data_IF_851950788694
#
_entry.id   IF_851950788694
#
_cell.length_a   1.000
_cell.length_b   1.000
_cell.length_c   1.000
_cell.angle_alpha   90.00
_cell.angle_beta   90.00
_cell.angle_gamma   90.00
#
_symmetry.space_group_name_H-M   'P 1'
#
loop_
_entity.id
_entity.type
_entity.pdbx_description
1 polymer ?
#
# COMPACT_ATOMS: atom_id res chain seq x y z
N UNK A 1 28.33 -9.96 -9.88
CA UNK A 1 26.92 -9.75 -10.86
C UNK A 1 26.84 -8.23 -9.55
N UNK A 2 25.98 -7.19 -10.14
CA UNK A 2 25.99 -5.97 -10.03
C UNK A 2 25.10 -6.25 -8.33
N UNK A 3 24.70 -5.78 -6.98
CA UNK A 3 23.52 -5.63 -6.50
C UNK A 3 22.20 -5.19 -7.43
N UNK A 4 21.02 -5.65 -6.28
CA UNK A 4 20.44 -4.50 -6.95
C UNK A 4 20.10 -3.67 -7.10
N UNK A 5 20.55 -3.18 -5.49
CA UNK A 5 20.99 -1.20 -5.74
C UNK A 5 21.63 -0.41 -7.27
N UNK A 6 22.69 -1.10 -7.29
CA UNK A 6 23.65 -0.85 -8.28
C UNK A 6 23.30 -0.93 -9.40
N UNK A 7 22.34 -1.97 -10.17
CA UNK A 7 21.75 -1.75 -11.33
C UNK A 7 20.60 -0.79 -10.91
N UNK A 8 19.83 -0.39 -10.41
CA UNK A 8 18.55 0.71 -10.06
C UNK A 8 19.52 2.09 -10.30
N UNK A 9 20.49 1.93 -9.60
CA UNK A 9 21.34 3.71 -9.49
C UNK A 9 21.85 3.80 -11.08
N UNK A 10 22.20 3.02 -11.84
CA UNK A 10 22.49 3.03 -13.27
C UNK A 10 21.36 3.30 -14.26
N UNK A 11 20.15 3.16 -13.42
CA UNK A 11 19.32 3.04 -14.42
C UNK A 11 19.00 4.24 -14.83
N UNK A 12 19.16 4.42 -16.23
CA UNK A 12 18.65 5.18 -17.20
C UNK A 12 16.84 5.44 -17.54
N UNK A 13 16.30 5.79 -16.47
CA UNK A 13 14.51 5.79 -16.35
C UNK A 13 13.76 6.77 -17.36
N UNK A 14 13.11 6.98 -18.11
CA UNK A 14 12.51 8.04 -18.31
C UNK A 14 11.67 8.63 -17.17
N UNK A 15 11.62 10.14 -17.62
CA UNK A 15 10.52 11.01 -16.54
C UNK A 15 8.92 10.10 -16.66
N UNK A 16 8.36 10.26 -15.48
CA UNK A 16 6.79 9.60 -15.73
C UNK A 16 6.18 10.04 -16.49
N UNK A 17 5.89 11.39 -16.84
CA UNK A 17 5.03 11.83 -18.13
C UNK A 17 5.99 11.29 -19.64
N UNK A 18 6.81 10.87 -19.73
CA UNK A 18 7.12 10.07 -20.99
C UNK A 18 6.45 8.68 -20.95
N UNK A 19 6.22 8.15 -20.06
CA UNK A 19 5.99 6.69 -19.26
C UNK A 19 4.26 6.71 -19.48
N UNK A 20 3.76 7.89 -19.30
CA UNK A 20 1.96 8.31 -19.57
C UNK A 20 1.88 8.02 -20.74
N UNK A 21 2.40 9.25 -21.10
CA UNK A 21 2.26 10.12 -22.44
C UNK A 21 2.19 8.47 -23.63
N UNK A 22 2.84 7.31 -23.34
CA UNK A 22 2.77 5.86 -24.02
C UNK A 22 1.34 5.11 -24.01
N UNK A 23 0.94 5.62 -23.25
CA UNK A 23 -0.40 5.08 -22.98
C UNK A 23 -1.79 6.30 -22.64
N UNK A 24 -1.82 7.19 -23.38
CA UNK A 24 -2.89 8.29 -23.72
C UNK A 24 -2.83 9.14 -22.30
N UNK A 25 -2.09 9.14 -21.33
CA UNK A 25 -2.24 9.81 -20.23
C UNK A 25 -1.20 11.13 -20.19
N UNK A 26 -2.30 12.53 -20.28
CA UNK A 26 -1.47 13.76 -20.33
C UNK A 26 -0.96 14.19 -19.22
N UNK A 27 0.26 14.94 -19.22
CA UNK A 27 1.00 15.34 -17.89
C UNK A 27 0.05 15.99 -17.33
N UNK A 28 -0.59 16.80 -17.77
CA UNK A 28 -1.05 17.77 -17.14
C UNK A 28 -2.54 16.64 -16.07
N UNK A 29 -2.71 15.90 -16.45
CA UNK A 29 -3.50 14.41 -15.90
C UNK A 29 -3.17 14.20 -14.38
N UNK A 30 -1.39 13.91 -14.53
CA UNK A 30 -0.80 13.82 -13.61
C UNK A 30 -0.88 14.19 -12.47
N UNK A 31 -0.63 13.68 -11.05
CA UNK A 31 -0.19 14.23 -9.85
C UNK A 31 0.80 13.93 -9.67
N UNK A 32 2.46 14.65 -10.01
CA UNK A 32 4.12 14.16 -10.32
C UNK A 32 4.24 14.14 -8.26
N UNK A 33 5.15 13.19 -8.21
CA UNK A 33 5.81 12.81 -7.00
C UNK A 33 7.19 12.70 -7.37
N UNK A 34 8.02 13.86 -7.39
CA UNK A 34 9.24 14.29 -8.12
C UNK A 34 9.20 13.10 -9.95
N UNK A 35 10.14 13.35 -10.42
CA UNK A 35 10.68 13.27 -11.92
C UNK A 35 9.70 11.58 -12.15
N UNK A 36 10.23 11.03 -11.83
CA UNK A 36 10.16 9.46 -11.76
C UNK A 36 8.04 8.51 -11.21
N UNK A 37 7.72 9.73 -10.45
CA UNK A 37 6.49 8.62 -9.79
C UNK A 37 5.34 9.66 -10.04
N UNK A 38 4.08 9.13 -10.42
CA UNK A 38 2.94 9.97 -10.16
C UNK A 38 1.24 9.53 -9.57
N UNK A 39 0.83 10.22 -9.18
CA UNK A 39 -0.27 9.45 -9.01
C UNK A 39 -1.78 9.93 -10.33
N UNK A 40 -2.15 9.27 -10.56
CA UNK A 40 -3.40 9.28 -12.09
C UNK A 40 -4.94 9.68 -11.05
N UNK A 41 -5.12 10.47 -11.48
CA UNK A 41 -7.05 10.91 -10.86
C UNK A 41 -8.40 9.91 -11.71
N UNK A 42 -8.57 9.17 -10.91
CA UNK A 42 -9.72 8.55 -10.77
C UNK A 42 -10.63 8.96 -12.27
N UNK A 43 -10.75 9.81 -12.29
CA UNK A 43 -11.35 10.58 -13.67
C UNK A 43 -11.36 10.34 -14.97
N UNK A 44 -9.69 10.17 -15.19
CA UNK A 44 -8.98 9.69 -16.27
C UNK A 44 -9.69 8.38 -16.91
N UNK A 45 -10.14 7.88 -16.09
CA UNK A 45 -10.60 6.04 -16.17
C UNK A 45 -11.68 6.43 -16.95
N UNK A 46 -12.38 7.31 -16.83
CA UNK A 46 -14.08 7.57 -17.64
C UNK A 46 -13.78 7.72 -18.86
N UNK A 47 -12.52 7.95 -19.74
CA UNK A 47 -12.43 8.07 -21.35
C UNK A 47 -12.28 6.23 -21.74
N UNK A 48 -12.03 5.49 -20.82
CA UNK A 48 -11.94 4.06 -21.04
C UNK A 48 -13.40 3.55 -20.98
N UNK A 49 -14.36 3.85 -20.35
CA UNK A 49 -15.83 3.46 -19.81
C UNK A 49 -16.32 3.21 -21.19
N UNK A 50 -16.62 1.68 -21.41
CA UNK A 50 -17.25 0.88 -22.84
C UNK A 50 -16.33 0.93 -23.89
N UNK A 51 -14.87 0.78 -23.24
CA UNK A 51 -13.73 0.20 -24.25
C UNK A 51 -13.86 -1.47 -23.37
N UNK A 52 -13.56 -2.07 -24.56
CA UNK A 52 -13.50 -3.73 -24.16
C UNK A 52 -12.15 -3.82 -23.59
N UNK A 53 -12.32 -4.55 -22.28
CA UNK A 53 -11.26 -5.04 -21.79
C UNK A 53 -9.77 -5.62 -21.98
N UNK A 54 -8.84 -4.98 -21.83
CA UNK A 54 -7.73 -6.17 -22.10
C UNK A 54 -7.49 -7.48 -21.38
N UNK A 55 -6.39 -8.14 -22.16
CA UNK A 55 -6.07 -9.38 -21.45
C UNK A 55 -5.83 -9.36 -20.13
N UNK A 56 -6.33 -10.11 -19.16
CA UNK A 56 -5.83 -10.21 -17.69
C UNK A 56 -5.01 -11.27 -17.69
N UNK A 57 -3.30 -11.11 -17.18
CA UNK A 57 -2.47 -12.03 -17.13
C UNK A 57 -2.11 -11.96 -15.71
N UNK A 58 -2.60 -13.56 -14.87
CA UNK A 58 -2.47 -13.54 -13.31
C UNK A 58 -1.19 -14.34 -12.93
N UNK A 59 -0.14 -13.92 -12.62
CA UNK A 59 1.35 -14.52 -12.48
C UNK A 59 1.60 -14.75 -10.95
N UNK A 60 1.18 -16.24 -10.16
CA UNK A 60 1.40 -17.25 -8.86
C UNK A 60 2.88 -17.94 -9.33
N UNK A 61 2.88 -18.18 -8.11
CA UNK A 61 3.94 -19.32 -7.47
C UNK A 61 2.94 -20.44 -6.70
N UNK A 62 3.97 -21.15 -6.34
CA UNK A 62 3.56 -22.59 -5.36
C UNK A 62 3.85 -21.82 -3.94
N UNK A 63 3.59 -22.91 -3.22
CA UNK A 63 3.76 -22.86 -1.98
C UNK A 63 5.17 -21.62 -1.34
N UNK A 64 5.52 -20.70 -0.42
CA UNK A 64 6.82 -20.43 -1.19
C UNK A 64 8.08 -20.89 0.38
N UNK A 65 8.98 -20.97 -0.16
CA UNK A 65 10.26 -21.77 0.42
C UNK A 65 10.88 -20.87 0.47
N UNK A 66 12.38 -21.47 1.71
CA UNK A 66 13.13 -20.51 2.20
C UNK A 66 14.29 -20.00 0.91
N UNK A 67 14.32 -20.63 -0.45
CA UNK A 67 14.77 -20.33 -1.26
C UNK A 67 14.20 -19.26 -2.32
N UNK A 68 13.04 -18.89 -1.91
CA UNK A 68 12.81 -17.86 -2.67
C UNK A 68 12.16 -17.86 -4.40
N UNK A 69 10.82 -17.81 -4.76
CA UNK A 69 10.10 -18.29 -5.87
C UNK A 69 10.11 -16.96 -7.18
N UNK A 70 10.81 -16.03 -6.82
CA UNK A 70 10.94 -14.56 -7.84
C UNK A 70 9.80 -14.26 -8.11
N UNK A 71 8.00 -14.78 -7.91
CA UNK A 71 7.56 -13.86 -8.42
C UNK A 71 7.20 -12.49 -9.09
N UNK A 72 7.79 -11.53 -7.75
CA UNK A 72 7.38 -9.89 -8.63
C UNK A 72 8.59 -10.09 -9.40
N UNK A 73 9.64 -11.11 -9.83
CA UNK A 73 10.84 -11.02 -11.15
C UNK A 73 10.13 -11.37 -12.03
N UNK A 74 9.45 -12.36 -12.30
CA UNK A 74 8.72 -13.21 -13.26
C UNK A 74 7.68 -11.97 -13.77
N UNK A 75 6.84 -11.67 -13.09
CA UNK A 75 5.90 -10.76 -13.32
C UNK A 75 6.40 -9.10 -13.50
N UNK A 76 7.41 -8.75 -13.57
CA UNK A 76 8.33 -7.89 -14.10
C UNK A 76 8.74 -8.30 -15.37
N UNK A 77 9.46 -9.43 -15.76
CA UNK A 77 10.11 -9.81 -16.53
C UNK A 77 9.27 -9.85 -17.61
N UNK A 78 8.62 -10.37 -17.52
CA UNK A 78 6.63 -11.20 -18.74
C UNK A 78 6.48 -9.40 -18.90
N UNK A 79 6.26 -8.47 -18.43
CA UNK A 79 5.53 -7.19 -18.95
C UNK A 79 6.96 -6.52 -19.59
N UNK A 80 8.12 -6.39 -19.31
CA UNK A 80 9.02 -6.47 -20.05
C UNK A 80 9.66 -7.26 -20.94
N UNK A 81 9.01 -8.61 -21.36
CA UNK A 81 9.29 -9.23 -22.05
C UNK A 81 8.53 -9.15 -23.77
N UNK A 82 6.94 -8.86 -22.96
CA UNK A 82 6.14 -8.69 -24.12
C UNK A 82 6.18 -6.97 -24.82
N UNK A 83 6.82 -6.32 -23.77
CA UNK A 83 6.81 -4.61 -24.07
C UNK A 83 8.12 -4.70 -25.40
N UNK A 84 9.04 -5.76 -25.45
CA UNK A 84 10.01 -5.84 -26.35
C UNK A 84 9.51 -6.34 -27.20
N UNK A 85 8.19 -7.78 -27.30
CA UNK A 85 7.67 -7.89 -28.59
C UNK A 85 6.46 -7.07 -29.24
N UNK A 86 6.39 -5.48 -29.17
CA UNK A 86 5.78 -4.87 -29.40
C UNK A 86 4.07 -4.94 -28.92
N UNK A 87 3.97 -5.38 -28.16
CA UNK A 87 2.80 -5.60 -27.42
C UNK A 87 2.55 -4.48 -26.25
N UNK A 88 1.12 -3.45 -26.31
CA UNK A 88 0.95 -3.20 -25.45
C UNK A 88 0.86 -3.27 -23.58
N UNK A 89 1.43 -3.58 -22.82
CA UNK A 89 1.57 -3.93 -21.92
C UNK A 89 1.92 -3.38 -20.57
N UNK A 90 1.39 -3.18 -19.38
CA UNK A 90 1.16 -2.98 -18.12
C UNK A 90 1.26 -3.35 -17.27
N UNK A 91 2.04 -3.65 -16.03
CA UNK A 91 2.52 -4.79 -14.49
C UNK A 91 1.39 -3.73 -13.96
N UNK A 92 0.51 -4.31 -12.70
CA UNK A 92 0.50 -4.15 -11.41
C UNK A 92 1.09 -4.96 -10.40
N UNK A 93 1.35 -4.21 -9.71
CA UNK A 93 2.22 -4.32 -8.18
C UNK A 93 1.84 -4.02 -7.15
N UNK A 94 1.88 -4.65 -5.71
CA UNK A 94 1.67 -4.21 -4.55
C UNK A 94 2.95 -3.51 -3.76
N UNK A 95 2.43 -1.66 -3.10
CA UNK A 95 3.17 -1.16 -2.68
C UNK A 95 3.81 -2.09 -1.07
N UNK A 96 5.42 -2.19 -1.44
CA UNK A 96 5.49 -3.09 0.33
C UNK A 96 5.33 -2.03 1.53
N UNK A 97 4.67 -2.82 2.20
CA UNK A 97 5.14 -2.48 4.04
C UNK A 97 6.62 -1.51 4.02
N UNK A 98 6.96 -0.90 4.66
CA UNK A 98 7.65 -0.03 5.03
C UNK A 98 9.01 -0.88 6.26
N UNK A 99 8.12 -0.86 7.15
CA UNK A 99 8.42 -1.82 8.20
C UNK A 99 9.42 -3.33 7.93
N UNK A 100 8.94 -3.80 6.98
CA UNK A 100 9.83 -5.00 6.67
C UNK A 100 10.97 -4.54 5.74
N UNK A 101 10.95 -3.69 5.41
CA UNK A 101 12.15 -3.33 4.00
C UNK A 101 13.68 -3.17 5.46
N UNK A 102 13.53 -2.72 6.52
CA UNK A 102 14.64 -2.75 7.50
C UNK A 102 14.41 -4.16 8.66
N UNK A 103 13.92 -5.14 7.98
CA UNK A 103 13.94 -6.61 8.41
C UNK A 103 14.89 -7.42 7.97
N UNK A 104 14.44 -8.75 7.53
CA UNK A 104 14.31 -9.89 7.06
C UNK A 104 14.35 -9.50 5.57
N UNK A 105 13.08 -9.30 5.12
CA UNK A 105 12.87 -8.69 3.63
C UNK A 105 13.68 -7.75 3.32
N UNK A 106 13.90 -8.05 1.66
CA UNK A 106 14.60 -6.61 1.39
C UNK A 106 13.69 -5.75 0.32
N UNK A 107 14.48 -5.64 -0.34
CA UNK A 107 13.28 -4.25 -1.36
C UNK A 107 12.08 -5.56 -1.98
N UNK A 108 11.04 -5.12 -2.24
CA UNK A 108 10.04 -6.13 -2.86
C UNK A 108 9.56 -5.58 -4.44
N UNK A 109 10.60 -4.49 -5.18
CA UNK A 109 10.59 -3.64 -6.76
C UNK A 109 11.05 -4.92 -7.66
N UNK A 110 11.61 -6.00 -7.49
CA UNK A 110 11.91 -7.34 -8.38
C UNK A 110 13.14 -7.65 -7.88
N UNK A 111 14.25 -7.67 -9.08
CA UNK A 111 15.36 -8.20 -8.53
C UNK A 111 16.07 -8.64 -9.94
N UNK A 112 17.49 -8.20 -10.21
CA UNK A 112 18.50 -8.44 -10.85
C UNK A 112 17.80 -7.46 -11.77
N UNK A 113 18.00 -7.89 -13.74
CA UNK A 113 17.40 -6.84 -14.14
C UNK A 113 16.22 -5.99 -14.17
N UNK A 114 15.02 -6.87 -14.23
CA UNK A 114 14.09 -7.16 -13.95
C UNK A 114 13.43 -6.21 -12.60
N UNK A 115 13.85 -4.87 -12.39
CA UNK A 115 13.48 -3.99 -11.40
C UNK A 115 12.32 -2.88 -12.04
N UNK A 116 11.34 -2.66 -10.91
CA UNK A 116 10.55 -1.71 -10.82
C UNK A 116 11.87 -0.17 -10.14
N UNK A 117 11.46 0.94 -10.81
CA UNK A 117 12.15 2.28 -10.26
C UNK A 117 11.07 3.33 -9.91
N UNK A 118 11.86 4.46 -9.39
CA UNK A 118 12.95 4.18 -8.22
C UNK A 118 12.27 3.04 -7.02
N UNK A 119 13.55 2.39 -6.69
CA UNK A 119 13.18 1.34 -5.95
C UNK A 119 13.50 2.10 -4.40
N UNK A 120 13.99 2.94 -3.96
CA UNK A 120 14.25 3.34 -2.59
C UNK A 120 12.82 4.27 -2.27
N UNK A 121 11.73 4.37 -2.95
CA UNK A 121 11.05 5.55 -2.61
C UNK A 121 9.86 4.95 -2.43
N UNK A 122 9.65 3.46 -3.67
CA UNK A 122 8.64 2.41 -3.36
C UNK A 122 8.98 1.92 -2.20
N UNK A 123 10.20 1.25 -1.58
CA UNK A 123 10.51 0.75 -0.22
C UNK A 123 10.15 1.26 0.78
N UNK A 124 9.78 3.07 0.66
CA UNK A 124 10.08 3.60 1.54
C UNK A 124 8.51 4.59 2.30
N UNK A 125 8.58 5.49 1.62
CA UNK A 125 7.25 6.07 1.98
C UNK A 125 6.29 5.92 0.70
N UNK A 126 7.24 5.43 -0.60
CA UNK A 126 6.38 6.22 -1.74
C UNK A 126 5.91 7.32 -2.51
N UNK A 127 4.19 7.17 -2.44
CA UNK A 127 3.57 8.21 -2.68
C UNK A 127 2.40 7.99 -1.68
N UNK A 128 2.63 7.72 0.29
CA UNK A 128 2.00 8.26 1.17
C UNK A 128 1.34 7.39 1.32
N UNK A 129 0.51 6.14 0.35
CA UNK A 129 -0.44 5.64 0.52
C UNK A 129 -0.64 4.64 1.86
N UNK A 130 0.43 4.16 2.62
CA UNK A 130 0.07 3.48 3.48
C UNK A 130 0.43 4.46 4.96
N UNK A 131 0.41 5.77 4.81
CA UNK A 131 0.85 6.74 5.79
C UNK A 131 -0.73 7.00 5.59
N UNK A 132 -1.47 7.14 4.58
CA UNK A 132 -3.03 7.58 4.74
C UNK A 132 -3.68 6.83 5.08
N UNK A 133 -3.67 5.45 4.97
CA UNK A 133 -4.64 4.09 5.41
C UNK A 133 -4.13 4.30 7.04
N UNK A 134 -3.16 4.51 7.37
CA UNK A 134 -2.27 4.48 9.02
C UNK A 134 -3.05 5.75 9.89
N UNK A 135 -3.38 6.73 9.13
CA UNK A 135 -4.12 7.35 9.57
C UNK A 135 -5.31 7.79 9.70
N UNK A 136 -6.57 6.80 8.91
CA UNK A 136 -7.83 6.89 8.62
C UNK A 136 -7.73 5.67 10.07
N UNK A 137 -7.61 4.79 10.17
CA UNK A 137 -7.27 3.62 10.73
C UNK A 137 -7.21 3.91 12.15
N UNK A 138 -6.16 4.95 12.50
CA UNK A 138 -5.92 5.42 13.91
C UNK A 138 -6.79 6.43 14.15
N UNK A 139 -7.51 7.44 13.45
CA UNK A 139 -8.54 7.90 13.84
C UNK A 139 -9.88 7.30 13.88
N UNK A 140 -9.88 6.20 13.50
CA UNK A 140 -11.21 5.30 13.70
C UNK A 140 -11.29 5.19 15.24
N UNK A 141 -9.73 4.67 15.10
CA UNK A 141 -9.71 3.43 16.84
C UNK A 141 -9.56 5.68 18.08
N UNK A 142 -9.05 6.15 17.63
CA UNK A 142 -9.38 7.36 18.16
C UNK A 142 -11.08 8.20 18.75
N UNK A 143 -11.39 7.93 17.53
CA UNK A 143 -12.92 8.24 17.89
C UNK A 143 -13.71 7.39 18.83
N UNK A 144 -13.70 5.48 18.51
CA UNK A 144 -14.22 5.23 19.33
C UNK A 144 -14.02 5.38 21.22
N UNK A 145 -12.32 5.29 21.02
CA UNK A 145 -12.00 5.57 22.61
C UNK A 145 -12.60 7.02 22.84
N UNK A 146 -12.69 8.17 22.36
CA UNK A 146 -13.39 9.32 22.68
C UNK A 146 -14.75 9.41 23.24
N UNK A 147 -15.36 8.42 22.39
CA UNK A 147 -16.70 7.94 22.18
C UNK A 147 -16.85 7.25 23.76
N UNK A 148 -16.16 6.07 23.95
CA UNK A 148 -16.20 5.49 25.37
C UNK A 148 -15.99 6.61 26.57
N UNK A 149 -15.15 7.04 26.36
CA UNK A 149 -15.01 8.37 27.22
C UNK A 149 -15.91 9.22 27.59
N UNK A 150 -16.69 10.02 26.35
CA UNK A 150 -17.75 10.92 26.82
C UNK A 150 -19.01 10.09 27.09
N UNK A 151 -18.99 9.33 27.87
CA UNK A 151 -20.54 8.80 28.07
C UNK A 151 -20.80 7.38 27.43
N UNK A 152 -20.35 6.90 26.18
CA UNK A 152 -20.62 5.65 26.03
C UNK A 152 -21.42 5.19 25.44
N UNK A 153 -22.27 6.10 24.53
CA UNK A 153 -24.18 6.39 24.18
C UNK A 153 -24.23 4.84 23.28
N UNK A 154 -23.51 4.11 22.57
CA UNK A 154 -23.57 2.84 22.28
C UNK A 154 -23.33 1.91 23.24
N UNK A 155 -23.23 1.89 24.90
CA UNK A 155 -22.65 0.92 25.33
C UNK A 155 -21.66 0.04 25.24
N UNK A 156 -20.74 0.47 24.17
CA UNK A 156 -19.60 -0.39 24.44
C UNK A 156 -18.96 -0.87 25.33
N UNK A 157 -18.70 -2.75 25.35
CA UNK A 157 -17.94 -3.17 26.03
C UNK A 157 -16.35 -2.85 25.49
N UNK A 158 -15.40 -2.02 26.73
CA UNK A 158 -14.32 -2.15 26.33
C UNK A 158 -12.98 -3.56 25.90
N UNK A 159 -13.57 -4.53 27.08
CA UNK A 159 -12.86 -5.80 26.54
C UNK A 159 -13.50 -6.35 25.65
N UNK A 160 -14.00 -6.01 23.95
CA UNK A 160 -14.33 -6.47 23.17
C UNK A 160 -14.03 -5.51 22.13
N UNK A 161 -13.34 -5.02 22.43
CA UNK A 161 -13.00 -4.21 20.89
C UNK A 161 -11.72 -4.61 20.69
N UNK A 162 -12.42 -4.94 19.56
CA UNK A 162 -10.95 -5.80 18.36
C UNK A 162 -10.03 -5.17 17.42
N UNK A 163 -10.55 -3.28 17.14
CA UNK A 163 -10.23 -2.33 16.71
C UNK A 163 -8.99 -2.51 17.60
N UNK A 164 -7.70 -2.34 17.06
CA UNK A 164 -6.22 -2.60 17.30
C UNK A 164 -6.03 -0.90 16.62
N UNK A 165 -4.57 -0.65 16.77
CA UNK A 165 -4.35 0.64 16.60
C UNK A 165 -3.13 -0.17 15.07
N UNK A 166 -2.94 1.29 14.35
CA UNK A 166 -1.86 1.05 13.07
C UNK A 166 -0.84 1.61 13.40
N UNK A 167 0.53 0.59 12.65
CA UNK A 167 1.64 1.41 12.56
C UNK A 167 2.39 0.29 11.55
N UNK A 168 2.94 0.80 10.48
CA UNK A 168 3.96 0.40 9.54
C UNK A 168 5.12 0.10 9.90
N UNK A 169 5.70 -0.61 11.04
CA UNK A 169 6.91 -0.61 11.83
C UNK A 169 6.87 -1.88 12.43
N UNK A 170 7.72 -2.64 12.33
CA UNK A 170 7.67 -4.23 12.83
C UNK A 170 8.07 -4.15 14.42
N UNK A 171 7.06 -3.47 15.43
CA UNK A 171 7.18 -3.11 16.65
C UNK A 171 6.33 -4.11 17.54
N UNK A 172 7.14 -5.95 18.14
CA UNK A 172 6.72 -6.81 18.48
C UNK A 172 6.09 -6.10 20.16
N UNK A 173 6.59 -5.26 20.24
CA UNK A 173 6.59 -5.38 22.04
C UNK A 173 4.75 -4.33 21.62
N UNK A 174 4.66 -3.71 21.19
CA UNK A 174 2.92 -2.92 20.84
C UNK A 174 1.65 -3.81 20.43
N UNK A 175 1.84 -5.22 20.54
CA UNK A 175 1.01 -6.57 19.85
C UNK A 175 0.18 -6.79 20.90
N UNK A 176 0.40 -6.29 22.54
CA UNK A 176 -0.53 -6.41 23.65
C UNK A 176 -0.51 -5.45 24.75
N UNK A 177 -0.96 -4.40 24.87
CA UNK A 177 -0.54 -2.99 25.71
C UNK A 177 -1.92 -2.49 26.38
N UNK A 178 -1.89 -2.30 27.20
CA UNK A 178 -2.88 -1.64 28.35
C UNK A 178 -2.94 0.13 27.56
N UNK A 179 -4.16 0.42 27.54
CA UNK A 179 -4.67 2.02 26.94
C UNK A 179 -5.21 2.60 27.93
N UNK A 180 -5.21 3.78 28.17
CA UNK A 180 -6.41 4.60 28.81
C UNK A 180 -6.11 4.84 30.33
N UNK A 181 -4.55 4.86 30.54
CA UNK A 181 -3.67 4.95 31.73
C UNK A 181 -4.16 6.03 31.90
N UNK A 182 -4.15 7.30 33.23
CA UNK A 182 -3.59 8.25 33.96
C UNK A 182 -5.16 8.65 34.30
N UNK A 183 -6.01 7.88 34.47
CA UNK A 183 -7.30 8.63 35.09
C UNK A 183 -8.22 8.79 34.18
N UNK A 184 -9.73 8.79 33.88
CA UNK A 184 -10.97 8.68 33.10
C UNK A 184 -11.11 10.31 32.47
N UNK A 185 -10.10 11.21 32.53
CA UNK A 185 -10.53 12.86 32.45
C UNK A 185 -8.89 12.96 31.39
N UNK A 186 -7.45 12.15 31.73
CA UNK A 186 -6.83 12.47 31.12
C UNK A 186 -6.87 10.73 30.12
N UNK A 187 -6.70 9.87 30.09
CA UNK A 187 -6.27 8.54 29.79
C UNK A 187 -7.84 7.99 28.91
N UNK A 188 -8.75 8.21 29.51
CA UNK A 188 -9.64 7.31 29.06
C UNK A 188 -10.18 6.15 29.96
N UNK A 189 -10.53 5.00 29.73
CA UNK A 189 -11.17 3.82 30.40
C UNK A 189 -9.85 3.07 29.90
N UNK A 190 -9.25 2.31 30.87
CA UNK A 190 -8.24 1.17 30.94
C UNK A 190 -8.92 0.22 30.42
N UNK A 191 -8.16 -0.64 29.50
CA UNK A 191 -8.23 -2.19 28.76
C UNK A 191 -7.22 -2.31 27.66
N UNK A 192 -7.38 -3.63 27.48
CA UNK A 192 -6.24 -3.97 26.62
C UNK A 192 -6.24 -3.72 25.24
N UNK A 193 -5.44 -3.73 24.52
CA UNK A 193 -5.28 -3.24 23.05
C UNK A 193 -4.04 -3.33 22.83
N UNK A 194 -3.92 -3.08 21.40
CA UNK A 194 -2.72 -3.74 20.26
C UNK A 194 -2.53 -2.97 19.16
N UNK A 195 -1.24 -2.69 18.10
CA UNK A 195 -1.10 -2.45 17.04
C UNK A 195 -1.07 -3.93 16.44
N UNK A 196 -1.53 -3.55 14.96
CA UNK A 196 -1.30 -3.99 13.87
C UNK A 196 -0.41 -3.56 12.83
N UNK A 197 0.47 -4.14 11.98
CA UNK A 197 1.24 -3.25 10.94
C UNK A 197 0.25 -3.16 9.38
N UNK A 198 0.14 -1.72 9.63
CA UNK A 198 -0.59 -0.84 8.64
C UNK A 198 -1.09 -1.93 7.27
N UNK A 199 -0.69 -2.37 7.00
CA UNK A 199 -1.29 -3.13 5.86
C UNK A 199 -1.70 -4.14 6.24
N UNK A 200 -1.96 -4.76 7.24
CA UNK A 200 -2.78 -5.77 7.79
C UNK A 200 -4.55 -5.00 8.63
N UNK A 201 -4.21 -3.69 8.30
CA UNK A 201 -5.37 -2.59 8.41
C UNK A 201 -6.58 -4.01 7.55
N UNK A 202 -7.95 -3.62 7.63
CA UNK A 202 -9.16 -3.98 7.30
C UNK A 202 -9.30 -2.58 6.26
N UNK A 203 -8.97 -1.57 6.29
CA UNK A 203 -9.29 -0.57 5.95
C UNK A 203 -7.68 -0.56 4.44
N UNK A 204 -6.93 -1.30 4.74
CA UNK A 204 -5.94 -1.57 3.69
C UNK A 204 -6.62 -2.89 2.11
N UNK A 205 -7.23 -3.66 2.74
CA UNK A 205 -8.47 -4.73 2.43
C UNK A 205 -9.87 -3.79 1.83
N UNK A 206 -10.34 -2.61 2.37
CA UNK A 206 -11.14 -2.08 1.93
C UNK A 206 -10.40 -0.73 0.67
N UNK A 207 -9.24 -0.63 0.56
CA UNK A 207 -8.61 0.47 0.09
C UNK A 207 -8.38 -0.74 -1.82
N UNK A 208 -8.25 -1.67 -1.13
CA UNK A 208 -7.72 -2.88 -2.30
C UNK A 208 -9.36 -2.87 -3.02
N UNK A 209 -9.94 -2.85 -2.63
CA UNK A 209 -11.43 -3.85 -3.18
C UNK A 209 -12.48 -2.64 -3.59
N UNK A 210 -12.14 -1.34 -3.33
CA UNK A 210 -13.06 -0.14 -3.55
C UNK A 210 -12.64 0.23 -5.24
N UNK A 211 -13.75 0.64 -5.30
CA UNK A 211 -14.16 0.84 -7.03
C UNK A 211 -14.32 2.71 -7.33
N UNK A 212 -14.91 3.30 -6.30
CA UNK A 212 -14.87 4.27 -6.51
C UNK A 212 -15.25 5.05 -4.73
N UNK A 213 -15.03 6.47 -4.69
CA UNK A 213 -15.09 7.48 -3.42
C UNK A 213 -15.97 6.93 -2.45
N UNK A 214 -17.20 6.92 -3.25
CA UNK A 214 -18.58 6.30 -2.74
C UNK A 214 -18.52 5.19 -2.45
N UNK A 215 -18.49 4.25 -3.26
CA UNK A 215 -18.06 2.68 -2.92
C UNK A 215 -17.15 2.72 -1.70
N UNK A 216 -15.88 3.36 -1.22
CA UNK A 216 -14.83 3.58 0.02
C UNK A 216 -16.24 3.61 0.94
N UNK A 217 -16.56 4.90 0.53
CA UNK A 217 -17.49 5.26 2.03
C UNK A 217 -18.39 4.66 2.66
N UNK A 218 -18.99 3.66 1.77
CA UNK A 218 -19.84 2.64 2.10
C UNK A 218 -19.55 1.60 2.79
N UNK A 219 -18.36 1.18 1.92
CA UNK A 219 -17.63 0.10 3.08
C UNK A 219 -17.00 0.35 4.36
N UNK A 220 -16.25 1.41 4.40
CA UNK A 220 -15.90 2.15 5.99
C UNK A 220 -17.27 2.71 6.71
N UNK A 221 -18.53 2.78 6.43
CA UNK A 221 -19.72 3.02 7.07
C UNK A 221 -20.20 1.73 8.01
#
# INVERSE_FOLDING_TARGET
MKSNIEIAQEAKALPIERVAAQIGIAEEELIPYGRYMAKVPLPVLRRYEGCPDGRLVLVTAITPTPAGEGKTVTTIGLVEALGKQGRRVMGAIREPSLGPTFGLKGGATGGGLAQVYPMWDIDLHFTGDIHAVGAAHNLLSAILENHIAKGNRLNIDPTRIFLRKAIDMNCRELRNIVVGLGGRKEGGIPHESGFIITVASEISAILALTTSMTDLKERLG
#
